data_IF_394114701010
#
_entry.id   IF_394114701010
#
_cell.length_a   1.000
_cell.length_b   1.000
_cell.length_c   1.000
_cell.angle_alpha   90.00
_cell.angle_beta   90.00
_cell.angle_gamma   90.00
#
_symmetry.space_group_name_H-M   'P 1'
#
loop_
_entity.id
_entity.type
_entity.pdbx_description
1 polymer ?
#
# COMPACT_ATOMS: atom_id res chain seq x y z
N UNK A 1 -28.76 -6.48 7.83
CA UNK A 1 -27.72 -6.90 7.14
C UNK A 1 -26.54 -7.70 7.74
N UNK A 2 -26.27 -8.85 7.64
CA UNK A 2 -25.20 -9.31 8.70
C UNK A 2 -23.85 -8.63 8.22
N UNK A 3 -23.11 -7.64 9.08
CA UNK A 3 -21.96 -6.69 8.83
C UNK A 3 -21.03 -8.38 8.64
N UNK A 4 -20.21 -8.23 7.38
CA UNK A 4 -19.83 -9.42 7.14
C UNK A 4 -18.37 -8.66 7.81
N UNK A 5 -18.38 -9.69 8.71
CA UNK A 5 -16.87 -9.08 9.75
C UNK A 5 -15.69 -9.19 8.36
N UNK A 6 -14.67 -7.88 8.42
CA UNK A 6 -13.64 -7.88 7.74
C UNK A 6 -12.56 -8.94 8.59
N UNK A 7 -11.96 -10.05 7.83
CA UNK A 7 -10.90 -10.98 8.34
C UNK A 7 -9.87 -9.97 9.05
N UNK A 8 -9.38 -11.09 10.67
CA UNK A 8 -9.08 -10.19 11.64
C UNK A 8 -7.61 -10.03 11.06
N UNK A 9 -7.15 -8.51 10.80
CA UNK A 9 -5.81 -8.62 10.41
C UNK A 9 -4.75 -9.28 11.29
N UNK A 10 -3.57 -10.11 10.64
CA UNK A 10 -2.28 -10.18 12.08
C UNK A 10 -1.53 -9.70 11.42
N UNK A 11 -0.20 -9.76 12.63
CA UNK A 11 1.59 -9.22 11.60
C UNK A 11 2.07 -10.38 11.39
N UNK A 12 2.49 -10.44 10.21
CA UNK A 12 4.08 -11.42 9.61
C UNK A 12 5.03 -11.59 10.86
N UNK A 13 4.99 -12.89 10.94
CA UNK A 13 6.27 -13.36 11.80
C UNK A 13 7.46 -13.55 11.12
N UNK A 14 8.33 -14.21 12.06
CA UNK A 14 9.54 -14.24 11.51
C UNK A 14 9.72 -15.27 10.19
N UNK A 15 8.64 -16.49 10.61
CA UNK A 15 8.78 -17.44 9.97
C UNK A 15 6.80 -17.79 9.38
N UNK A 16 6.58 -17.80 7.86
CA UNK A 16 5.37 -18.01 7.78
C UNK A 16 5.53 -19.05 6.53
N UNK A 17 4.68 -19.53 5.86
CA UNK A 17 4.15 -20.72 5.37
C UNK A 17 3.77 -19.63 4.14
N UNK A 18 4.35 -19.91 2.38
CA UNK A 18 3.66 -19.34 1.57
C UNK A 18 2.14 -18.96 1.15
N UNK A 19 1.01 -19.87 1.74
CA UNK A 19 -0.33 -20.21 2.30
C UNK A 19 -0.51 -19.00 3.33
N UNK A 20 0.21 -19.02 4.49
CA UNK A 20 -0.21 -17.70 5.04
C UNK A 20 0.33 -16.28 4.58
N UNK A 21 1.21 -16.20 3.81
CA UNK A 21 1.88 -15.08 3.26
C UNK A 21 0.61 -14.29 2.09
N UNK A 22 0.26 -15.37 1.21
CA UNK A 22 -0.49 -15.47 0.52
C UNK A 22 -2.15 -15.10 1.33
N UNK A 23 -2.78 -15.83 2.37
CA UNK A 23 -3.54 -15.34 2.76
C UNK A 23 -3.41 -14.02 3.49
N UNK A 24 -2.29 -13.66 4.33
CA UNK A 24 -2.36 -12.28 5.11
C UNK A 24 -2.36 -11.19 3.75
N UNK A 25 -1.91 -11.18 2.54
CA UNK A 25 -1.51 -10.67 1.49
C UNK A 25 -3.24 -10.09 1.09
N UNK A 26 -3.65 -11.21 0.38
CA UNK A 26 -5.30 -10.81 0.25
C UNK A 26 -6.03 -10.41 1.26
N UNK A 27 -6.13 -11.18 2.46
CA UNK A 27 -6.77 -9.89 3.60
C UNK A 27 -6.87 -8.46 3.40
N UNK A 28 -5.17 -8.07 3.71
CA UNK A 28 -4.58 -6.80 3.80
C UNK A 28 -5.38 -6.08 2.32
N UNK A 29 -4.86 -6.57 0.87
CA UNK A 29 -5.54 -6.16 0.38
C UNK A 29 -7.08 -5.57 0.47
N UNK A 30 -7.57 -6.64 0.90
CA UNK A 30 -9.43 -6.49 0.62
C UNK A 30 -9.49 -5.37 1.81
N UNK A 31 -8.91 -5.09 2.85
CA UNK A 31 -8.89 -4.49 4.12
C UNK A 31 -8.74 -2.86 3.48
N UNK A 32 -7.53 -2.67 2.52
CA UNK A 32 -6.84 -1.55 2.23
C UNK A 32 -7.97 -1.17 1.05
N UNK A 33 -8.52 -1.63 0.24
CA UNK A 33 -9.64 -2.04 -0.98
C UNK A 33 -11.09 -1.22 -0.43
N UNK A 34 -11.40 -1.26 1.18
CA UNK A 34 -12.35 -0.39 1.81
C UNK A 34 -12.27 1.03 1.41
N UNK A 35 -10.74 1.75 1.97
CA UNK A 35 -10.68 3.17 1.53
C UNK A 35 -10.31 3.68 0.27
N UNK A 36 -11.75 4.01 0.13
CA UNK A 36 -11.15 4.83 -1.77
C UNK A 36 -10.14 5.71 -1.48
N UNK A 37 -9.53 6.43 -0.27
CA UNK A 37 -8.29 6.86 -0.39
C UNK A 37 -7.10 5.95 -0.82
N UNK A 38 -6.89 4.93 -0.36
CA UNK A 38 -5.68 3.50 -1.30
C UNK A 38 -6.34 2.44 -2.19
N UNK A 39 -7.93 2.68 -2.59
CA UNK A 39 -8.01 1.47 -3.65
C UNK A 39 -7.37 1.89 -4.87
N UNK A 40 -7.50 3.12 -5.11
CA UNK A 40 -6.95 4.00 -6.26
C UNK A 40 -5.09 3.56 -6.49
N UNK A 41 -4.22 3.07 -5.60
CA UNK A 41 -3.00 2.80 -5.27
C UNK A 41 -2.80 1.34 -5.30
N UNK A 42 -4.24 0.50 -5.17
CA UNK A 42 -3.85 -0.65 -5.09
C UNK A 42 -4.30 -1.36 -6.64
N UNK A 43 -4.45 -0.72 -7.55
CA UNK A 43 -4.43 -1.29 -8.49
C UNK A 43 -3.43 -1.76 -9.72
N UNK A 44 -3.53 -2.72 -10.81
CA UNK A 44 -2.03 -2.88 -11.15
C UNK A 44 -1.72 -1.82 -12.31
N UNK A 45 -0.39 -1.51 -12.23
CA UNK A 45 -0.02 -0.73 -13.22
C UNK A 45 0.44 0.67 -12.36
N UNK A 46 -0.23 1.09 -11.26
CA UNK A 46 0.24 2.42 -10.99
C UNK A 46 1.41 2.29 -10.11
N UNK A 47 2.48 3.21 -10.51
CA UNK A 47 3.54 3.41 -10.07
C UNK A 47 3.78 4.67 -9.46
N UNK A 48 4.30 4.72 -8.43
CA UNK A 48 4.97 6.08 -8.13
C UNK A 48 6.66 5.95 -7.73
N UNK A 49 6.93 7.37 -7.32
CA UNK A 49 8.77 7.44 -7.73
C UNK A 49 8.96 7.57 -6.11
N UNK A 50 10.51 6.38 -5.64
CA UNK A 50 10.57 6.62 -4.26
C UNK A 50 10.83 8.02 -3.67
N UNK A 51 11.00 7.88 -2.29
CA UNK A 51 10.91 8.84 -1.36
C UNK A 51 11.71 9.33 -1.48
N UNK A 52 12.45 11.15 -1.93
CA UNK A 52 13.66 11.71 -1.78
C UNK A 52 13.47 12.97 -1.35
N UNK A 53 14.29 13.77 -0.94
CA UNK A 53 14.17 15.16 -0.94
C UNK A 53 14.12 15.70 -2.05
N UNK A 54 14.38 15.09 -3.30
CA UNK A 54 14.46 15.72 -4.51
C UNK A 54 12.61 15.35 -5.12
N UNK A 55 12.11 14.70 -4.92
CA UNK A 55 10.96 14.09 -5.19
C UNK A 55 10.17 13.40 -3.85
N UNK A 56 9.36 14.59 -3.33
CA UNK A 56 8.53 14.84 -1.94
C UNK A 56 7.13 14.45 -2.88
N UNK A 57 6.90 14.83 -4.24
CA UNK A 57 5.69 14.67 -5.01
C UNK A 57 5.24 13.05 -5.12
N UNK A 58 6.47 12.22 -5.39
CA UNK A 58 6.90 10.89 -5.73
C UNK A 58 6.28 10.80 -7.08
N UNK A 59 6.14 11.37 -8.02
CA UNK A 59 6.10 11.55 -9.20
C UNK A 59 4.01 11.57 -9.46
N UNK A 60 3.57 12.22 -8.75
CA UNK A 60 2.25 12.46 -8.70
C UNK A 60 1.92 14.15 -9.24
N UNK A 61 0.77 14.01 -9.81
CA UNK A 61 0.85 15.41 -10.38
C UNK A 61 -0.98 15.52 -9.30
N UNK A 62 -1.38 16.68 -9.91
CA UNK A 62 -3.06 17.38 -8.92
C UNK A 62 -3.75 16.43 -10.12
N UNK A 63 -5.21 15.94 -9.38
CA UNK A 63 -6.25 15.53 -10.50
C UNK A 63 -6.73 16.87 -11.03
N UNK A 64 -7.04 16.50 -12.76
CA UNK A 64 -7.93 17.37 -13.44
C UNK A 64 -8.67 17.85 -13.36
N UNK A 65 -9.12 19.38 -14.15
CA UNK A 65 -10.48 19.70 -13.66
C UNK A 65 -11.53 19.11 -14.21
N UNK A 66 -11.77 17.72 -15.06
CA UNK A 66 -12.70 17.02 -15.36
C UNK A 66 -13.30 16.41 -14.19
N UNK A 67 -12.63 16.11 -13.05
CA UNK A 67 -12.98 15.29 -11.84
C UNK A 67 -13.90 16.41 -10.84
N UNK A 68 -14.80 16.20 -10.46
CA UNK A 68 -15.60 17.06 -9.39
C UNK A 68 -15.34 17.13 -8.45
N UNK A 69 -14.97 18.10 -7.89
CA UNK A 69 -14.44 18.83 -7.18
C UNK A 69 -14.00 18.13 -5.52
N UNK A 70 -15.52 17.64 -5.49
CA UNK A 70 -15.17 16.71 -4.15
C UNK A 70 -14.71 15.79 -4.05
N UNK A 71 -13.98 15.14 -5.71
CA UNK A 71 -13.56 13.86 -5.86
C UNK A 71 -12.10 14.22 -5.99
N UNK A 72 -12.01 15.44 -6.38
CA UNK A 72 -10.65 15.90 -6.66
C UNK A 72 -9.39 16.18 -5.44
N UNK A 73 -8.33 15.12 -5.89
CA UNK A 73 -7.12 15.45 -4.79
C UNK A 73 -6.31 16.43 -5.52
N UNK A 74 -5.43 16.74 -5.05
CA UNK A 74 -3.66 17.47 -4.97
C UNK A 74 -3.28 16.58 -5.22
N UNK A 75 -1.66 16.48 -5.52
CA UNK A 75 -0.72 15.78 -5.50
C UNK A 75 -0.03 15.55 -4.08
N UNK A 76 -0.01 16.46 -3.61
CA UNK A 76 -0.05 16.68 -1.66
C UNK A 76 -1.11 15.58 -1.01
N UNK A 77 -2.06 15.57 -1.06
CA UNK A 77 -2.92 14.86 -0.52
C UNK A 77 -2.85 13.51 -1.55
N UNK A 78 -2.49 12.74 -2.81
CA UNK A 78 -2.68 11.36 -2.93
C UNK A 78 -1.02 11.05 -2.39
N UNK A 79 0.03 11.72 -1.62
CA UNK A 79 1.21 11.23 -1.41
C UNK A 79 1.04 11.15 -0.28
N UNK A 80 0.27 12.26 0.45
CA UNK A 80 -0.05 11.84 2.24
C UNK A 80 -0.75 10.33 1.79
N UNK A 81 -1.87 10.16 0.75
CA UNK A 81 -2.51 8.96 1.21
C UNK A 81 -1.78 7.64 0.89
N UNK A 82 -0.56 7.61 0.05
CA UNK A 82 0.28 6.49 -0.33
C UNK A 82 1.02 6.56 1.18
N UNK A 83 1.51 7.51 1.37
CA UNK A 83 2.09 6.94 2.92
C UNK A 83 1.51 6.63 3.98
N UNK A 84 0.27 6.92 3.95
CA UNK A 84 -0.14 6.56 5.35
C UNK A 84 -0.81 4.97 4.73
N UNK A 85 -1.17 4.09 3.76
CA UNK A 85 -1.07 3.17 3.06
C UNK A 85 -0.13 2.30 3.15
N UNK A 86 1.00 2.69 2.82
CA UNK A 86 2.59 2.25 2.99
C UNK A 86 3.20 2.06 4.34
N UNK A 87 2.46 2.90 5.18
CA UNK A 87 2.94 2.82 6.69
C UNK A 87 1.94 1.87 7.32
N UNK A 88 0.20 1.56 6.72
CA UNK A 88 -0.24 0.81 7.34
C UNK A 88 0.26 -1.35 6.78
N UNK A 89 0.66 -1.02 5.92
CA UNK A 89 1.52 -2.23 5.51
C UNK A 89 2.23 -2.48 6.21
N UNK A 90 3.55 -1.75 6.49
CA UNK A 90 4.62 -1.93 7.53
C UNK A 90 4.69 -2.58 8.60
N UNK A 91 3.63 -2.11 9.22
CA UNK A 91 2.96 -2.21 10.55
C UNK A 91 2.54 -3.66 11.04
N UNK A 92 1.77 -4.18 9.17
CA UNK A 92 1.66 -5.53 9.39
C UNK A 92 2.74 -6.79 8.96
N UNK A 93 3.36 -5.55 8.77
CA UNK A 93 4.82 -6.21 8.09
C UNK A 93 6.37 -6.13 8.47
N UNK A 94 6.55 -6.18 10.25
CA UNK A 94 7.40 -5.85 11.27
C UNK A 94 8.34 -6.35 10.82
N UNK A 95 8.87 -7.67 9.90
CA UNK A 95 9.59 -8.88 9.36
C UNK A 95 10.82 -7.90 8.43
N UNK A 96 10.12 -7.17 7.48
CA UNK A 96 10.87 -6.18 6.60
C UNK A 96 10.86 -5.09 6.98
N UNK A 97 11.87 -4.23 6.34
CA UNK A 97 12.65 -2.34 6.75
C UNK A 97 11.74 -2.19 6.54
N UNK A 98 10.78 -0.98 7.47
CA UNK A 98 9.61 -0.50 6.99
C UNK A 98 10.49 0.55 5.72
N UNK A 99 11.48 0.69 5.67
CA UNK A 99 12.24 1.90 4.43
C UNK A 99 11.79 1.12 3.78
N UNK A 100 11.88 0.07 3.13
CA UNK A 100 12.01 -0.99 2.20
C UNK A 100 10.41 -0.63 1.34
N UNK A 101 9.28 -0.67 2.28
CA UNK A 101 8.06 -0.22 2.01
C UNK A 101 8.16 0.93 1.97
N UNK A 102 8.07 1.79 2.65
CA UNK A 102 7.94 3.18 2.87
C UNK A 102 8.61 4.18 1.81
N UNK A 103 9.79 4.35 1.68
CA UNK A 103 11.02 5.03 0.23
C UNK A 103 11.43 4.48 -0.29
N UNK A 104 11.34 2.77 -0.65
CA UNK A 104 12.32 2.65 -1.68
C UNK A 104 11.52 1.95 -2.65
N UNK A 105 10.16 1.30 -2.37
CA UNK A 105 9.04 0.79 -3.15
C UNK A 105 8.68 2.28 -4.43
N UNK A 106 8.43 1.29 -5.38
CA UNK A 106 7.38 1.97 -6.61
C UNK A 106 6.74 1.99 -6.92
N UNK A 107 5.96 0.59 -6.37
CA UNK A 107 4.76 0.14 -7.38
C UNK A 107 4.16 -1.12 -5.90
N UNK A 108 2.53 -1.28 -5.78
CA UNK A 108 2.50 -1.63 -4.68
C UNK A 108 2.61 -3.19 -5.00
N UNK A 109 2.71 -3.97 -6.08
CA UNK A 109 3.47 -5.12 -6.28
C UNK A 109 4.45 -5.41 -5.86
N UNK A 110 5.24 -4.12 -6.13
CA UNK A 110 6.94 -4.47 -5.43
C UNK A 110 6.91 -4.45 -3.94
N UNK A 111 6.39 -3.62 -3.56
CA UNK A 111 6.26 -4.12 -1.99
C UNK A 111 5.83 -5.52 -1.55
N UNK A 112 4.59 -6.20 -1.81
CA UNK A 112 4.12 -7.56 -1.96
C UNK A 112 5.72 -8.70 -2.33
N UNK A 113 6.32 -8.32 -3.70
CA UNK A 113 7.29 -8.86 -3.64
C UNK A 113 8.44 -8.97 -2.89
N UNK A 114 8.62 -7.40 -2.22
CA UNK A 114 9.89 -7.61 -1.68
C UNK A 114 9.94 -8.10 -0.23
N UNK A 115 8.40 -8.48 0.26
CA UNK A 115 7.68 -8.87 1.20
C UNK A 115 8.00 -10.61 1.28
N UNK A 116 7.75 -11.14 0.04
CA UNK A 116 7.76 -12.53 -0.72
C UNK A 116 9.39 -12.86 -0.50
N UNK A 117 9.88 -12.25 -0.94
CA UNK A 117 11.64 -12.33 -1.13
C UNK A 117 12.01 -12.51 0.24
N UNK A 118 11.61 -11.62 1.18
CA UNK A 118 12.35 -11.67 2.81
C UNK A 118 12.22 -13.21 3.09
N UNK A 119 11.47 -13.99 2.64
CA UNK A 119 11.08 -15.35 3.11
C UNK A 119 11.11 -16.77 2.30
N UNK A 120 12.21 -15.72 0.73
CA UNK A 120 12.68 -16.40 0.31
C UNK A 120 11.85 -17.05 -1.26
N UNK A 121 10.75 -16.27 -1.48
CA UNK A 121 9.62 -16.93 -2.12
C UNK A 121 9.98 -15.79 -3.32
#
# INVERSE_FOLDING_TARGET
MAAVRAPKQWSLTTTETITSIEAWENNLKYILSLDHNFASFLTAGVIWLKKTNASHLRGFTDDDEDIPKIQRRTAAQKVTHLEMMLGQIANYAPVISRNTIVRNSTSISGVWQAIRQHYGL
#
